data_IF_252040492696
#
_entry.id   IF_252040492696
#
_cell.length_a   1.000
_cell.length_b   1.000
_cell.length_c   1.000
_cell.angle_alpha   90.00
_cell.angle_beta   90.00
_cell.angle_gamma   90.00
#
_symmetry.space_group_name_H-M   'P 1'
#
loop_
_entity.id
_entity.type
_entity.pdbx_description
1 polymer ?
#
# COMPACT_ATOMS: atom_id res chain seq x y z
N UNK A 1 -1.97 20.78 -4.70
CA UNK A 1 -1.38 20.59 -4.82
C UNK A 1 -1.27 18.80 -5.24
N UNK A 2 -0.07 18.23 -6.24
CA UNK A 2 -0.40 16.83 -7.29
C UNK A 2 -0.28 15.65 -6.11
N UNK A 3 0.52 16.10 -4.72
CA UNK A 3 0.77 14.87 -3.99
C UNK A 3 -0.90 14.01 -3.42
N UNK A 4 -2.02 14.75 -3.11
CA UNK A 4 -3.06 14.23 -2.88
C UNK A 4 -3.87 14.13 -3.80
N UNK A 5 -3.60 13.85 -5.56
CA UNK A 5 -4.03 13.88 -7.02
C UNK A 5 -3.47 11.61 -6.95
N UNK A 6 -4.99 11.48 -7.63
CA UNK A 6 -4.56 10.10 -8.22
C UNK A 6 -3.46 10.00 -8.70
N UNK A 7 -3.26 11.12 -9.92
CA UNK A 7 -1.79 11.12 -10.67
C UNK A 7 -1.58 12.70 -11.02
N UNK A 8 -0.51 12.72 -11.42
CA UNK A 8 0.22 13.70 -11.42
C UNK A 8 -0.22 14.57 -12.94
N UNK A 9 -1.17 15.83 -12.78
CA UNK A 9 -1.41 16.30 -14.25
C UNK A 9 -0.26 16.78 -15.32
N UNK A 10 -0.59 16.18 -16.35
CA UNK A 10 -0.17 15.85 -17.81
C UNK A 10 0.29 17.96 -18.23
N UNK A 11 -0.27 18.68 -17.75
CA UNK A 11 0.18 19.93 -18.42
C UNK A 11 1.63 20.64 -17.93
N UNK A 12 2.31 19.75 -16.59
CA UNK A 12 3.51 20.06 -16.22
C UNK A 12 4.54 20.16 -16.94
N UNK A 13 5.24 21.52 -16.79
CA UNK A 13 7.03 21.21 -17.48
C UNK A 13 7.81 19.89 -16.33
N UNK A 14 9.09 20.10 -17.12
CA UNK A 14 9.95 19.01 -17.04
C UNK A 14 10.40 19.34 -15.53
N UNK A 15 10.59 20.18 -14.73
CA UNK A 15 11.12 20.66 -13.28
C UNK A 15 9.83 20.35 -12.39
N UNK A 16 8.59 20.90 -12.84
CA UNK A 16 7.34 20.89 -12.27
C UNK A 16 7.43 19.18 -12.18
N UNK A 17 7.26 18.43 -13.04
CA UNK A 17 6.84 17.02 -13.43
C UNK A 17 7.95 16.30 -12.19
N UNK A 18 8.94 16.60 -11.88
CA UNK A 18 10.77 16.03 -11.58
C UNK A 18 10.09 16.71 -9.40
N UNK A 19 9.83 17.96 -9.35
CA UNK A 19 8.93 18.16 -8.10
C UNK A 19 7.85 17.13 -7.55
N UNK A 20 6.92 16.74 -8.73
CA UNK A 20 5.67 16.41 -8.17
C UNK A 20 6.04 14.93 -7.94
N UNK A 21 6.77 14.26 -9.11
CA UNK A 21 6.95 12.89 -8.64
C UNK A 21 7.72 12.42 -7.55
N UNK A 22 9.01 13.87 -7.14
CA UNK A 22 9.90 13.47 -5.67
C UNK A 22 8.32 14.05 -4.57
N UNK A 23 7.40 14.51 -4.42
CA UNK A 23 7.01 14.62 -3.20
C UNK A 23 5.94 13.56 -3.50
N UNK A 24 5.41 12.96 -4.52
CA UNK A 24 4.59 11.65 -4.06
C UNK A 24 4.87 10.62 -3.57
N UNK A 25 6.53 10.26 -3.94
CA UNK A 25 7.77 8.78 -3.55
C UNK A 25 7.16 9.58 -2.17
N UNK A 26 7.99 10.34 -1.91
CA UNK A 26 7.85 11.39 -0.06
C UNK A 26 7.06 10.83 0.90
N UNK A 27 5.70 11.55 -0.03
CA UNK A 27 4.21 10.74 1.23
C UNK A 27 4.42 9.38 1.39
N UNK A 28 4.64 8.86 0.17
CA UNK A 28 4.10 7.17 0.01
C UNK A 28 4.80 6.75 0.92
N UNK A 29 6.60 7.15 0.80
CA UNK A 29 7.26 6.67 1.93
C UNK A 29 7.18 6.49 3.53
N UNK A 30 6.55 8.31 3.68
CA UNK A 30 6.26 8.63 4.84
C UNK A 30 4.87 7.54 5.04
N UNK A 31 4.04 7.38 4.54
CA UNK A 31 2.87 6.22 4.84
C UNK A 31 3.45 5.23 5.39
N UNK A 32 4.40 4.53 4.14
CA UNK A 32 4.87 3.13 4.64
C UNK A 32 5.69 3.31 6.39
N UNK A 33 6.27 4.41 6.54
CA UNK A 33 6.75 4.66 8.14
C UNK A 33 5.60 5.02 9.26
N UNK A 34 4.47 5.55 8.82
CA UNK A 34 3.29 5.25 9.57
C UNK A 34 2.61 4.46 10.22
N UNK A 35 2.55 3.48 8.98
CA UNK A 35 1.61 2.27 9.03
C UNK A 35 2.66 1.08 9.98
N UNK A 36 3.69 1.24 9.96
CA UNK A 36 4.97 0.49 10.98
C UNK A 36 5.34 0.58 11.96
N UNK A 37 5.10 1.97 12.40
CA UNK A 37 5.50 3.41 13.83
C UNK A 37 4.41 3.44 14.12
N UNK A 38 3.04 3.76 13.69
CA UNK A 38 2.22 4.44 14.47
C UNK A 38 0.97 3.52 15.19
N UNK A 39 0.54 3.44 16.48
CA UNK A 39 -1.11 2.79 16.50
C UNK A 39 -1.63 2.36 15.36
N UNK A 40 -1.75 0.76 15.63
CA UNK A 40 -2.37 -0.10 14.39
C UNK A 40 -3.97 0.66 13.85
N UNK A 41 -4.61 0.93 15.45
CA UNK A 41 -6.11 1.26 15.69
C UNK A 41 -6.45 2.50 14.51
N UNK A 42 -5.57 3.37 14.43
CA UNK A 42 -5.62 4.53 13.32
C UNK A 42 -5.35 4.65 12.59
N UNK A 43 -4.99 3.17 11.66
CA UNK A 43 -4.35 2.84 10.04
C UNK A 43 -5.73 2.92 9.23
N UNK A 44 -6.61 2.23 9.72
CA UNK A 44 -7.75 1.89 9.18
C UNK A 44 -9.31 2.95 9.59
N UNK A 45 -10.17 2.47 8.98
CA UNK A 45 -10.92 3.45 8.65
C UNK A 45 -12.09 3.15 9.80
N UNK A 46 -12.37 1.79 10.16
CA UNK A 46 -12.83 1.27 11.23
C UNK A 46 -12.03 0.47 12.39
N UNK A 47 -12.80 -0.15 13.56
CA UNK A 47 -12.81 -0.89 14.77
C UNK A 47 -12.46 -1.95 14.64
N UNK A 48 -12.85 -2.69 13.74
CA UNK A 48 -13.06 -4.09 13.90
C UNK A 48 -11.85 -4.87 13.40
N UNK A 49 -11.14 -5.78 13.47
CA UNK A 49 -10.25 -6.20 12.88
C UNK A 49 -10.89 -8.08 13.02
N UNK A 50 -11.74 -7.87 13.41
CA UNK A 50 -12.57 -9.10 13.18
C UNK A 50 -13.06 -9.87 11.80
N UNK A 51 -12.97 -8.44 10.75
CA UNK A 51 -13.93 -8.55 9.56
C UNK A 51 -12.81 -9.71 8.99
N UNK A 52 -13.37 -9.78 7.40
CA UNK A 52 -12.46 -11.12 6.80
C UNK A 52 -13.47 -11.44 6.33
N UNK A 53 -12.87 -12.49 5.12
CA UNK A 53 -12.04 -12.05 4.26
C UNK A 53 -12.41 -11.14 3.69
N UNK A 54 -10.66 -10.60 3.13
CA UNK A 54 -10.60 -9.95 2.06
C UNK A 54 -10.96 -10.07 0.81
N UNK A 55 -12.42 -9.35 0.49
CA UNK A 55 -12.95 -9.95 -0.89
C UNK A 55 -12.35 -10.16 -2.05
N UNK A 56 -12.87 -10.96 -3.14
CA UNK A 56 -12.43 -11.35 -3.99
C UNK A 56 -12.41 -10.36 -4.99
N UNK A 57 -13.24 -8.96 -4.88
CA UNK A 57 -13.15 -7.99 -5.86
C UNK A 57 -11.66 -7.17 -5.70
N UNK A 58 -11.85 -7.11 -4.59
CA UNK A 58 -10.25 -6.69 -4.09
C UNK A 58 -9.23 -6.90 -4.51
N UNK A 59 -8.94 -8.48 -3.99
CA UNK A 59 -7.68 -9.32 -4.08
C UNK A 59 -7.91 -9.04 -5.98
N UNK A 60 -8.38 -9.50 -6.49
CA UNK A 60 -8.59 -8.99 -8.18
C UNK A 60 -7.96 -8.14 -8.51
N UNK A 61 -8.24 -6.49 -7.81
CA UNK A 61 -8.00 -5.27 -8.43
C UNK A 61 -6.09 -5.14 -7.83
N UNK A 62 -5.80 -5.68 -6.70
CA UNK A 62 -4.56 -5.93 -6.44
C UNK A 62 -3.68 -6.58 -7.25
N UNK A 63 -4.13 -8.17 -7.68
CA UNK A 63 -3.22 -8.37 -8.56
C UNK A 63 -3.31 -8.20 -10.37
N UNK A 64 -4.11 -7.93 -10.83
CA UNK A 64 -4.93 -7.62 -11.89
C UNK A 64 -4.35 -6.07 -12.12
N UNK A 65 -4.93 -4.65 -11.82
CA UNK A 65 -4.82 -3.76 -11.95
C UNK A 65 -3.44 -3.27 -11.12
N UNK A 66 -3.07 -3.48 -9.93
CA UNK A 66 -2.33 -2.74 -9.27
C UNK A 66 -2.98 -1.82 -8.39
N UNK A 67 -4.13 -1.46 -8.19
CA UNK A 67 -5.14 -0.53 -7.59
C UNK A 67 -6.32 -0.63 -7.40
N UNK A 68 -6.65 -0.24 -5.90
CA UNK A 68 -7.80 -0.45 -5.66
C UNK A 68 -9.00 0.27 -5.87
N UNK A 69 -10.47 0.27 -6.05
CA UNK A 69 -10.96 0.85 -6.19
C UNK A 69 -11.81 1.80 -4.68
N UNK A 70 -11.64 2.55 -3.92
CA UNK A 70 -11.80 2.70 -2.97
C UNK A 70 -13.60 2.49 -2.41
N UNK A 71 -14.50 2.28 -3.55
CA UNK A 71 -15.70 2.35 -3.41
C UNK A 71 -16.08 1.24 -3.48
N UNK A 72 -15.24 0.29 -3.22
CA UNK A 72 -15.24 -1.25 -3.55
C UNK A 72 -14.91 -1.67 -2.04
N UNK A 73 -14.40 -0.58 -0.99
CA UNK A 73 -14.36 -1.04 0.09
C UNK A 73 -14.62 -1.22 1.19
N UNK A 74 -15.43 -2.07 1.83
CA UNK A 74 -16.33 -2.26 2.93
C UNK A 74 -16.02 -2.43 4.04
N UNK A 75 -14.31 -3.09 4.59
CA UNK A 75 -14.40 -3.25 5.88
C UNK A 75 -12.79 -3.11 5.71
N UNK A 76 -12.33 -3.44 7.32
CA UNK A 76 -10.89 -3.06 7.12
C UNK A 76 -9.63 -4.28 6.57
N UNK A 77 -10.54 -5.30 6.55
CA UNK A 77 -9.75 -6.26 5.30
C UNK A 77 -9.38 -5.40 4.19
N UNK A 78 -10.44 -5.41 3.88
CA UNK A 78 -10.24 -4.81 2.40
C UNK A 78 -9.43 -3.48 2.05
N UNK A 79 -9.21 -2.76 2.76
CA UNK A 79 -7.97 -1.80 2.95
C UNK A 79 -6.63 -1.86 2.95
N UNK A 80 -6.37 -3.65 3.29
CA UNK A 80 -4.94 -3.78 3.70
C UNK A 80 -4.28 -3.82 1.82
N UNK A 81 -4.84 -4.43 1.36
CA UNK A 81 -4.50 -3.97 -0.35
C UNK A 81 -3.63 -2.67 -0.82
N UNK A 82 -4.80 -1.84 -0.36
CA UNK A 82 -4.39 -0.21 -0.78
C UNK A 82 -2.75 -0.25 -0.24
N UNK A 83 -2.23 -0.57 0.87
CA UNK A 83 -0.67 -0.56 1.04
C UNK A 83 0.34 -0.59 0.84
N UNK A 84 0.03 -1.64 0.14
CA UNK A 84 1.02 -2.89 -0.52
C UNK A 84 0.94 -2.41 -2.20
N UNK A 85 -0.29 -2.12 -2.69
CA UNK A 85 -0.30 -1.04 -4.09
C UNK A 85 0.47 -0.47 -4.08
N UNK A 86 0.84 0.90 -3.08
CA UNK A 86 1.14 2.19 -3.30
C UNK A 86 3.03 1.82 -4.25
N UNK A 87 3.26 0.69 -3.64
CA UNK A 87 5.00 0.26 -4.61
C UNK A 87 5.15 0.18 -5.87
N UNK A 88 3.22 0.33 -6.86
CA UNK A 88 3.44 0.24 -7.91
C UNK A 88 3.20 1.81 -8.13
N UNK A 89 2.84 2.78 -7.67
CA UNK A 89 2.84 4.52 -8.08
C UNK A 89 4.03 5.12 -7.33
N UNK A 90 5.19 3.97 -6.96
CA UNK A 90 6.78 4.97 -7.05
C UNK A 90 7.07 5.09 -7.93
N UNK A 91 7.78 6.29 -8.56
CA UNK A 91 8.06 6.96 -9.27
C UNK A 91 9.78 6.40 -9.50
N UNK A 92 10.96 6.60 -8.40
CA UNK A 92 12.11 6.18 -9.01
C UNK A 92 12.36 4.93 -7.89
N UNK A 93 13.61 4.16 -8.83
CA UNK A 93 14.13 2.95 -8.18
C UNK A 93 14.75 3.14 -6.47
N UNK A 94 15.25 4.81 -6.97
CA UNK A 94 15.72 4.55 -5.49
C UNK A 94 14.88 4.70 -4.26
N UNK A 95 13.23 5.10 -4.39
CA UNK A 95 12.27 5.01 -3.38
C UNK A 95 11.59 3.30 -2.97
N UNK A 96 12.11 2.45 -4.05
CA UNK A 96 11.20 1.40 -3.97
C UNK A 96 12.62 0.29 -3.30
N UNK A 97 13.75 0.73 -3.41
CA UNK A 97 15.40 0.11 -2.65
C UNK A 97 15.34 0.86 -1.49
N UNK A 98 14.84 2.12 -0.99
CA UNK A 98 14.66 2.30 0.43
C UNK A 98 13.87 1.58 1.13
N UNK A 99 12.42 1.24 0.28
CA UNK A 99 11.38 0.58 1.12
C UNK A 99 11.74 -0.41 1.03
N UNK A 100 12.26 -1.28 0.48
CA UNK A 100 12.92 -2.63 0.60
C UNK A 100 13.69 -2.97 1.26
N UNK A 101 15.19 -1.62 1.46
CA UNK A 101 15.81 -1.99 2.76
C UNK A 101 15.50 -1.57 3.98
N UNK A 102 14.35 -1.07 4.29
CA UNK A 102 13.53 -0.10 5.67
C UNK A 102 12.57 -2.18 5.88
N UNK A 103 12.66 -2.89 5.05
CA UNK A 103 11.48 -3.99 5.63
C UNK A 103 9.82 -3.66 5.59
N UNK A 104 9.61 -2.44 5.23
CA UNK A 104 8.36 -2.05 5.52
C UNK A 104 7.33 -2.96 5.11
N UNK A 105 6.96 -3.27 3.97
CA UNK A 105 6.05 -4.52 3.89
C UNK A 105 6.25 -5.46 4.71
N UNK A 106 7.27 -5.97 5.05
CA UNK A 106 7.02 -7.24 5.74
C UNK A 106 7.20 -6.88 7.41
N UNK A 107 7.44 -5.69 8.27
CA UNK A 107 7.00 -5.17 8.84
C UNK A 107 5.18 -4.92 9.26
N UNK A 108 4.50 -4.22 8.25
CA UNK A 108 3.14 -4.07 8.33
C UNK A 108 2.29 -5.55 7.91
N UNK A 109 2.98 -6.20 7.61
CA UNK A 109 2.35 -7.70 7.43
C UNK A 109 2.50 -8.66 9.02
N UNK A 110 3.47 -8.46 9.59
CA UNK A 110 3.62 -8.49 11.10
C UNK A 110 2.20 -8.10 11.82
N UNK A 111 2.41 -6.96 11.93
CA UNK A 111 1.09 -5.98 12.21
C UNK A 111 -0.02 -6.44 12.11
N UNK A 112 -0.34 -6.69 11.07
CA UNK A 112 -1.71 -7.83 10.46
C UNK A 112 -2.00 -8.63 10.85
N UNK A 113 -1.04 -9.74 10.60
CA UNK A 113 -1.18 -10.72 11.53
C UNK A 113 -1.31 -10.87 13.19
N UNK A 114 -0.77 -9.95 13.74
CA UNK A 114 -1.00 -9.46 15.03
C UNK A 114 -2.26 -9.39 15.86
N UNK A 115 -2.86 -8.26 14.73
CA UNK A 115 -3.82 -7.78 15.13
C UNK A 115 -5.48 -7.96 14.51
N UNK A 116 -5.25 -8.50 12.98
CA UNK A 116 -6.41 -9.61 12.45
C UNK A 116 -6.54 -10.84 12.77
N UNK A 117 -7.68 -10.86 13.49
CA UNK A 117 -8.30 -12.75 14.27
C UNK A 117 -8.55 -13.35 12.90
N UNK A 118 -9.19 -13.19 11.57
CA UNK A 118 -9.48 -14.20 10.50
C UNK A 118 -8.05 -14.62 10.12
N UNK A 119 -8.11 -15.92 9.95
CA UNK A 119 -6.95 -16.38 9.50
C UNK A 119 -6.73 -16.79 8.25
N UNK A 120 -7.83 -16.38 7.30
CA UNK A 120 -7.84 -16.28 5.92
C UNK A 120 -7.56 -14.91 5.55
N UNK A 121 -7.77 -14.10 6.53
CA UNK A 121 -7.03 -12.43 6.07
C UNK A 121 -5.41 -12.57 6.16
N UNK A 122 -5.20 -13.54 7.28
CA UNK A 122 -3.51 -13.76 7.02
C UNK A 122 -3.00 -14.26 5.97
N UNK A 123 -3.69 -15.49 5.68
CA UNK A 123 -3.26 -16.02 4.35
C UNK A 123 -2.91 -15.18 3.03
N UNK A 124 -4.25 -14.62 2.81
CA UNK A 124 -4.11 -13.40 1.73
C UNK A 124 -3.36 -12.39 1.74
N UNK A 125 -2.87 -11.73 3.21
CA UNK A 125 -1.95 -10.98 3.19
C UNK A 125 -0.34 -11.18 2.73
N UNK A 126 -0.32 -12.13 3.06
CA UNK A 126 1.00 -13.69 3.17
C UNK A 126 1.28 -13.39 1.50
N UNK A 127 0.27 -13.38 0.82
CA UNK A 127 -0.04 -13.91 -0.88
C UNK A 127 0.01 -12.19 -1.46
N UNK A 128 -0.23 -11.43 -0.80
CA UNK A 128 0.10 -10.14 -1.25
C UNK A 128 1.21 -9.72 -0.83
N UNK A 129 1.94 -10.36 -0.23
CA UNK A 129 3.70 -9.56 0.48
C UNK A 129 4.52 -10.48 -0.29
N UNK A 130 3.43 -11.81 -1.14
CA UNK A 130 4.84 -12.10 -1.82
C UNK A 130 4.81 -11.54 -3.19
N UNK A 131 3.49 -11.21 -4.02
CA UNK A 131 3.35 -10.65 -5.00
C UNK A 131 4.40 -9.06 -4.78
N UNK A 132 3.94 -8.30 -3.66
CA UNK A 132 4.90 -7.76 -3.98
C UNK A 132 6.45 -7.02 -3.45
N UNK A 133 6.71 -8.60 -3.01
CA UNK A 133 8.50 -8.70 -3.05
C UNK A 133 8.67 -9.21 -4.26
N UNK A 134 7.88 -9.75 -5.56
CA UNK A 134 8.45 -10.50 -6.21
C UNK A 134 8.83 -9.30 -7.17
N UNK A 135 7.87 -8.32 -7.58
CA UNK A 135 8.17 -6.75 -8.13
C UNK A 135 8.98 -6.06 -7.39
N UNK A 136 9.37 -6.72 -6.07
CA UNK A 136 10.74 -5.40 -5.78
C UNK A 136 11.67 -6.15 -5.95
N UNK A 137 12.09 -7.51 -6.25
CA UNK A 137 13.08 -7.86 -6.38
C UNK A 137 13.53 -8.28 -8.14
N UNK A 138 12.17 -7.56 -8.79
CA UNK A 138 12.68 -7.51 -10.03
C UNK A 138 13.20 -6.59 -10.81
N UNK A 139 13.59 -5.40 -9.48
CA UNK A 139 14.07 -4.21 -9.91
C UNK A 139 15.82 -3.82 -9.91
#
# INVERSE_FOLDING_TARGET
>A
LNHNKGKIDDNLNEEEMLYAKIIRDADKLDIYYTICEYDFESIFWYQDFSCGPISEEIMNQFANDHFINYSCIKNNADQIPIFYAYIFDLYFDFSLKFLKEKHYLEKFTERICENFTDNVVKTQTKQILKISNEFLDSI
#
